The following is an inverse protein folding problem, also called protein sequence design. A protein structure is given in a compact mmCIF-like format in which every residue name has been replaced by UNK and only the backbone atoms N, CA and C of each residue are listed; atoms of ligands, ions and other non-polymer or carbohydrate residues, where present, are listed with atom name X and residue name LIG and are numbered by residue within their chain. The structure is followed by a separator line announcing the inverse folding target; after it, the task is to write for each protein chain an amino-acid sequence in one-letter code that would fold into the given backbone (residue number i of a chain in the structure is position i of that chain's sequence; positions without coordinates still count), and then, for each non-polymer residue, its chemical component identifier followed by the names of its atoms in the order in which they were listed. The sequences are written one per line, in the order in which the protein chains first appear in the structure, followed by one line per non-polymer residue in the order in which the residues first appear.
data_IF_822590936934
#
_entry.id   IF_822590936934
#
_cell.length_a   1.000
_cell.length_b   1.000
_cell.length_c   1.000
_cell.angle_alpha   90.00
_cell.angle_beta   90.00
_cell.angle_gamma   90.00
#
_symmetry.space_group_name_H-M   'P 1'
#
loop_
_entity.id
_entity.type
_entity.pdbx_description
1 polymer ?
#
# COMPACT_ATOMS: atom_id res chain seq x y z
N UNK A 1 10.47 68.65 -12.81
CA UNK A 1 9.12 68.66 -12.20
C UNK A 1 8.77 67.35 -12.08
N UNK A 2 7.71 66.78 -11.30
CA UNK A 2 7.57 65.53 -10.54
C UNK A 2 6.21 65.12 -11.20
N UNK A 3 6.14 64.35 -11.63
CA UNK A 3 4.73 63.62 -12.39
C UNK A 3 4.48 62.67 -10.84
N UNK A 4 2.86 63.07 -10.69
CA UNK A 4 2.33 61.99 -9.69
C UNK A 4 1.76 60.43 -10.80
N UNK A 5 2.20 59.68 -10.02
CA UNK A 5 1.41 58.29 -10.00
C UNK A 5 -0.34 57.79 -9.85
N UNK A 6 -0.97 57.87 -10.87
CA UNK A 6 -2.11 57.14 -11.22
C UNK A 6 -2.39 55.94 -10.98
N UNK A 7 -1.94 54.96 -9.77
CA UNK A 7 -2.05 53.43 -10.08
C UNK A 7 -2.17 52.97 -8.77
N UNK A 8 -3.08 53.54 -8.00
CA UNK A 8 -3.73 52.86 -6.63
C UNK A 8 -5.40 53.20 -6.71
N UNK A 9 -6.06 53.46 -7.57
CA UNK A 9 -7.84 53.47 -7.42
C UNK A 9 -8.45 52.38 -7.70
N UNK A 10 -7.52 51.42 -8.57
CA UNK A 10 -8.22 49.97 -9.09
C UNK A 10 -8.21 48.91 -7.94
N UNK A 11 -7.77 48.60 -6.65
CA UNK A 11 -7.79 47.90 -6.05
C UNK A 11 -8.53 47.60 -5.25
N UNK A 12 -9.50 49.07 -4.84
CA UNK A 12 -10.58 48.98 -3.68
C UNK A 12 -11.81 48.48 -4.15
N UNK A 13 -12.27 48.66 -5.29
CA UNK A 13 -13.43 48.12 -5.58
C UNK A 13 -13.74 46.57 -5.64
N UNK A 14 -12.36 45.93 -6.09
CA UNK A 14 -12.73 43.78 -6.20
C UNK A 14 -12.96 43.25 -5.28
N UNK A 15 -12.15 44.02 -3.53
CA UNK A 15 -12.77 43.11 -2.22
C UNK A 15 -14.17 42.94 -1.90
N UNK A 16 -14.85 44.57 -2.39
CA UNK A 16 -16.28 44.32 -1.77
C UNK A 16 -17.36 43.24 -2.78
N UNK A 17 -16.84 42.26 -3.60
CA UNK A 17 -17.74 41.40 -4.74
C UNK A 17 -17.56 40.00 -3.88
N UNK A 18 -16.45 40.19 -3.03
CA UNK A 18 -16.46 38.61 -2.24
C UNK A 18 -16.87 38.45 -1.61
N UNK A 19 -17.78 38.99 -0.63
CA UNK A 19 -18.43 39.25 0.74
C UNK A 19 -20.10 38.66 0.56
N UNK A 20 -20.53 38.28 -0.42
CA UNK A 20 -21.87 38.06 -0.70
C UNK A 20 -22.34 36.59 -0.82
N UNK A 21 -21.50 35.78 -1.39
CA UNK A 21 -21.84 34.22 -1.44
C UNK A 21 -22.32 33.68 -0.03
N UNK A 22 -22.08 34.04 1.18
CA UNK A 22 -22.03 33.23 2.53
C UNK A 22 -23.23 32.71 2.58
N UNK A 23 -23.97 32.29 1.75
CA UNK A 23 -25.11 31.81 2.15
C UNK A 23 -25.13 30.33 2.96
N UNK A 24 -25.43 30.59 4.40
CA UNK A 24 -25.87 29.59 5.29
C UNK A 24 -26.77 29.04 4.76
N UNK A 25 -26.63 27.22 4.43
CA UNK A 25 -27.51 26.71 3.83
C UNK A 25 -27.76 25.73 4.83
N UNK A 26 -28.46 25.85 6.14
CA UNK A 26 -28.85 25.50 6.86
C UNK A 26 -29.60 23.61 6.48
N UNK A 27 -28.78 22.93 6.82
CA UNK A 27 -29.07 21.58 6.67
C UNK A 27 -30.02 21.00 7.56
N UNK A 28 -31.35 21.01 7.67
CA UNK A 28 -32.31 20.07 8.51
C UNK A 28 -31.84 18.59 8.82
N UNK A 29 -32.39 18.07 10.24
CA UNK A 29 -31.34 16.99 10.51
C UNK A 29 -32.37 15.85 10.07
N UNK A 30 -31.50 14.77 9.56
CA UNK A 30 -32.93 13.55 9.20
C UNK A 30 -33.32 13.24 10.32
N UNK A 31 -34.36 12.31 9.67
CA UNK A 31 -35.26 11.82 10.08
C UNK A 31 -35.44 10.76 11.29
N UNK A 32 -35.46 10.73 12.51
CA UNK A 32 -35.32 9.68 13.47
C UNK A 32 -35.26 8.18 12.82
N UNK A 33 -34.59 7.46 12.72
CA UNK A 33 -34.38 5.60 12.15
C UNK A 33 -35.47 5.14 13.01
N UNK A 34 -36.12 4.32 12.26
CA UNK A 34 -37.21 3.35 12.92
C UNK A 34 -36.66 2.26 13.80
N UNK A 35 -37.28 2.08 14.77
CA UNK A 35 -36.24 1.39 16.23
C UNK A 35 -36.21 -0.38 15.03
N UNK A 36 -35.31 -1.10 15.43
CA UNK A 36 -34.89 -2.02 15.34
C UNK A 36 -35.77 -3.04 16.09
N UNK A 37 -36.27 -3.89 14.95
CA UNK A 37 -37.25 -5.21 15.64
C UNK A 37 -36.29 -6.46 15.72
N UNK A 38 -36.30 -6.45 16.84
CA UNK A 38 -35.56 -7.60 17.69
C UNK A 38 -36.34 -8.97 17.39
N UNK A 39 -35.52 -9.84 16.55
CA UNK A 39 -35.64 -11.02 16.35
C UNK A 39 -35.67 -12.08 17.22
N UNK A 40 -35.62 -12.35 17.92
CA UNK A 40 -35.89 -13.63 18.76
C UNK A 40 -35.18 -14.53 18.32
N UNK A 41 -34.05 -15.03 19.00
CA UNK A 41 -33.78 -16.44 18.79
C UNK A 41 -34.37 -17.35 19.24
N UNK A 42 -34.48 -18.51 18.51
CA UNK A 42 -35.34 -19.47 19.31
C UNK A 42 -33.82 -20.22 19.76
N UNK A 43 -34.44 -21.06 20.89
CA UNK A 43 -32.69 -21.97 21.76
C UNK A 43 -33.03 -23.45 20.48
N UNK A 44 -32.08 -23.74 20.18
CA UNK A 44 -31.68 -24.92 19.82
C UNK A 44 -31.35 -25.74 21.30
N UNK A 45 -32.55 -26.73 21.51
CA UNK A 45 -31.90 -27.56 22.48
C UNK A 45 -30.84 -28.49 21.51
N UNK A 46 -29.57 -28.95 22.75
CA UNK A 46 -28.41 -29.78 22.58
C UNK A 46 -28.78 -30.76 24.34
N UNK A 47 -29.11 -32.09 23.48
CA UNK A 47 -29.83 -32.43 24.92
C UNK A 47 -27.94 -33.50 25.31
N UNK A 48 -27.64 -33.30 26.66
CA UNK A 48 -26.46 -33.45 27.53
C UNK A 48 -26.37 -35.54 27.02
N UNK A 49 -24.95 -36.13 27.02
CA UNK A 49 -24.61 -36.99 27.39
C UNK A 49 -23.18 -37.44 27.55
N UNK A 50 -23.06 -36.53 28.94
CA UNK A 50 -22.37 -37.40 29.92
C UNK A 50 -21.58 -38.45 29.91
N UNK A 51 -20.47 -38.41 30.87
CA UNK A 51 -19.55 -39.18 31.19
C UNK A 51 -18.26 -38.82 30.62
N UNK A 52 -17.27 -38.67 30.84
CA UNK A 52 -15.96 -39.64 31.65
C UNK A 52 -14.88 -39.40 32.43
N UNK A 53 -15.07 -39.13 33.56
CA UNK A 53 -14.21 -38.82 35.04
C UNK A 53 -12.68 -39.91 34.38
N UNK A 54 -11.92 -39.30 35.25
CA UNK A 54 -10.19 -39.72 35.11
C UNK A 54 -9.91 -40.79 35.69
N UNK A 55 -8.64 -41.71 35.28
CA UNK A 55 -8.05 -42.74 35.79
C UNK A 55 -6.77 -42.31 36.43
N UNK A 56 -6.50 -42.40 37.74
CA UNK A 56 -5.11 -42.57 38.43
C UNK A 56 -3.96 -43.12 38.22
N UNK A 57 -2.82 -42.70 38.63
CA UNK A 57 -1.75 -43.03 39.00
C UNK A 57 -0.57 -43.21 38.61
N UNK A 58 -0.05 -42.99 38.01
CA UNK A 58 1.53 -43.69 38.17
C UNK A 58 2.30 -42.92 39.32
N UNK A 59 2.80 -42.82 39.64
CA UNK A 59 3.99 -42.13 40.65
C UNK A 59 5.70 -43.32 40.22
N UNK A 60 6.77 -42.46 39.99
CA UNK A 60 7.92 -43.16 39.51
C UNK A 60 9.15 -41.91 39.87
N UNK A 61 9.55 -41.52 40.85
CA UNK A 61 11.10 -41.31 41.06
C UNK A 61 11.47 -40.28 40.49
N UNK A 62 11.62 -39.11 41.70
CA UNK A 62 13.01 -38.51 41.17
C UNK A 62 14.44 -39.37 41.49
N UNK A 63 15.43 -38.87 40.24
CA UNK A 63 16.76 -38.44 40.66
C UNK A 63 17.66 -37.72 39.43
N UNK A 64 18.62 -36.82 39.79
CA UNK A 64 18.99 -35.94 39.32
C UNK A 64 20.00 -35.82 37.85
N UNK A 65 20.00 -34.24 37.15
CA UNK A 65 20.52 -34.04 35.75
C UNK A 65 21.61 -34.41 35.84
N UNK A 66 22.18 -35.47 35.02
CA UNK A 66 23.43 -35.36 34.44
C UNK A 66 23.90 -34.15 33.43
N UNK A 67 24.76 -33.31 33.48
CA UNK A 67 25.66 -32.51 32.85
C UNK A 67 25.76 -32.85 31.54
N UNK A 68 25.07 -32.94 30.42
CA UNK A 68 25.53 -33.26 29.10
C UNK A 68 26.06 -31.97 28.17
N UNK A 69 27.25 -31.88 28.30
CA UNK A 69 27.72 -30.75 27.84
C UNK A 69 27.40 -30.74 26.41
N UNK A 70 26.89 -29.36 26.22
CA UNK A 70 26.35 -28.39 24.57
C UNK A 70 27.83 -28.55 24.25
N UNK A 71 27.67 -29.40 22.80
CA UNK A 71 28.64 -29.01 21.54
C UNK A 71 27.84 -27.58 21.29
N UNK A 72 28.42 -26.32 21.11
CA UNK A 72 28.14 -25.28 20.62
C UNK A 72 28.09 -25.26 19.08
N UNK A 73 27.63 -26.15 18.47
CA UNK A 73 27.83 -25.87 16.78
C UNK A 73 26.94 -24.25 16.69
N UNK A 74 27.13 -23.32 15.97
CA UNK A 74 26.74 -22.18 15.41
C UNK A 74 25.68 -22.31 14.72
N UNK A 75 24.38 -21.76 14.47
CA UNK A 75 23.58 -22.11 14.02
C UNK A 75 23.41 -21.93 12.17
N UNK A 76 23.53 -22.50 11.95
CA UNK A 76 23.88 -22.89 10.36
C UNK A 76 22.87 -21.87 9.30
N UNK A 77 23.75 -21.79 8.56
CA UNK A 77 23.55 -20.22 7.88
C UNK A 77 21.86 -19.75 7.22
N UNK A 78 21.28 -18.96 7.04
CA UNK A 78 20.08 -17.91 6.35
C UNK A 78 20.16 -19.41 5.27
N UNK A 79 19.46 -20.00 4.48
CA UNK A 79 19.37 -20.70 3.99
C UNK A 79 18.91 -19.56 2.28
N UNK A 80 20.04 -19.36 1.84
CA UNK A 80 20.27 -18.49 0.57
C UNK A 80 19.17 -19.53 -0.38
N UNK A 81 17.96 -19.26 -0.38
CA UNK A 81 17.28 -19.74 -1.80
C UNK A 81 18.19 -19.16 -3.34
N UNK A 82 18.84 -20.04 -3.83
CA UNK A 82 19.39 -20.30 -5.03
C UNK A 82 18.59 -19.61 -6.29
N UNK A 83 18.55 -18.02 -5.91
CA UNK A 83 18.33 -17.51 -6.99
C UNK A 83 19.26 -17.88 -8.19
N UNK A 84 17.94 -18.32 -9.35
CA UNK A 84 18.53 -18.33 -10.86
C UNK A 84 19.59 -17.62 -11.16
N UNK A 85 20.75 -17.63 -11.55
CA UNK A 85 21.65 -16.66 -11.97
C UNK A 85 20.98 -16.34 -13.17
N UNK A 86 20.13 -15.65 -13.56
CA UNK A 86 19.69 -15.34 -15.52
C UNK A 86 21.11 -14.63 -15.40
N UNK A 87 21.62 -14.63 -15.92
CA UNK A 87 23.12 -14.14 -16.70
C UNK A 87 22.47 -12.57 -17.35
N UNK A 88 23.39 -11.92 -16.67
CA UNK A 88 22.74 -10.23 -17.02
C UNK A 88 22.53 -10.65 -18.45
N UNK A 89 21.42 -10.15 -18.91
CA UNK A 89 21.36 -9.83 -20.14
C UNK A 89 20.90 -8.56 -19.79
N UNK A 90 22.32 -7.28 -20.03
CA UNK A 90 22.51 -6.17 -20.02
C UNK A 90 22.32 -5.98 -21.16
N UNK A 91 21.14 -5.62 -22.08
CA UNK A 91 20.82 -4.73 -22.77
C UNK A 91 21.40 -3.32 -22.61
N UNK A 92 22.46 -2.92 -23.06
CA UNK A 92 22.46 -1.32 -22.72
C UNK A 92 21.47 -0.34 -23.52
N UNK A 93 20.72 -0.16 -23.29
CA UNK A 93 20.00 1.39 -22.89
C UNK A 93 18.69 0.89 -22.10
N UNK A 94 18.84 1.71 -20.90
CA UNK A 94 17.85 2.31 -19.92
C UNK A 94 16.82 2.28 -20.68
N UNK A 95 15.39 2.13 -21.39
CA UNK A 95 15.06 2.77 -21.90
C UNK A 95 13.58 2.86 -21.01
N UNK A 96 12.86 1.86 -20.15
CA UNK A 96 11.95 1.96 -19.04
C UNK A 96 12.28 1.29 -17.60
N UNK A 97 12.07 1.85 -16.64
CA UNK A 97 11.72 1.61 -15.39
C UNK A 97 10.77 2.16 -14.70
N UNK A 98 9.67 1.53 -14.16
CA UNK A 98 8.75 1.53 -13.10
C UNK A 98 8.77 1.60 -12.12
N UNK A 99 8.14 1.90 -11.06
CA UNK A 99 8.01 1.23 -9.60
C UNK A 99 6.58 1.82 -8.91
N UNK A 100 5.73 1.19 -8.80
CA UNK A 100 4.85 1.43 -7.53
C UNK A 100 4.71 0.83 -6.36
N UNK A 101 4.56 1.87 -5.28
CA UNK A 101 4.69 1.65 -3.88
C UNK A 101 3.31 1.72 -3.29
N UNK A 102 2.72 1.02 -2.66
CA UNK A 102 1.67 1.49 -1.65
C UNK A 102 1.88 0.99 -0.38
N UNK A 103 2.05 1.10 0.79
CA UNK A 103 2.33 0.79 2.35
C UNK A 103 2.01 0.80 3.33
N UNK A 104 1.54 0.79 4.20
CA UNK A 104 0.39 0.92 5.61
C UNK A 104 1.31 0.37 6.86
N UNK A 105 0.12 0.41 7.66
CA UNK A 105 0.31 -0.34 9.18
C UNK A 105 0.31 -1.82 8.89
N UNK A 106 -0.67 -2.06 8.29
CA UNK A 106 -0.83 -3.81 8.07
C UNK A 106 -0.84 -4.24 6.56
N UNK A 107 0.19 -3.49 5.44
CA UNK A 107 -0.09 -3.74 4.39
C UNK A 107 1.62 -3.54 3.53
N UNK A 108 2.10 -4.26 2.72
CA UNK A 108 2.93 -3.38 1.65
C UNK A 108 2.88 -4.06 0.65
N UNK A 109 3.03 -3.06 -0.35
CA UNK A 109 2.85 -3.69 -2.00
C UNK A 109 3.86 -2.63 -2.74
N UNK A 110 4.84 -3.12 -3.55
CA UNK A 110 5.76 -2.95 -4.43
C UNK A 110 6.00 -3.85 -5.33
N UNK A 111 5.81 -3.30 -6.94
CA UNK A 111 5.68 -3.73 -7.85
C UNK A 111 6.97 -2.41 -8.98
N UNK A 112 8.11 -3.45 -9.28
CA UNK A 112 9.06 -2.66 -10.04
C UNK A 112 9.50 -3.48 -11.07
N UNK A 113 9.85 -2.60 -12.21
CA UNK A 113 10.19 -3.15 -13.34
C UNK A 113 11.88 -2.17 -13.85
N UNK A 114 12.33 -3.04 -13.64
CA UNK A 114 14.20 -2.74 -13.92
C UNK A 114 14.70 -3.59 -14.60
N UNK A 115 15.55 -2.99 -15.70
CA UNK A 115 16.24 -4.02 -16.38
C UNK A 115 15.49 -5.24 -17.96
N UNK A 116 14.17 -4.85 -18.00
CA UNK A 116 13.28 -5.95 -18.31
C UNK A 116 12.79 -6.86 -17.28
N UNK A 117 13.29 -7.35 -16.33
CA UNK A 117 12.72 -7.86 -14.88
C UNK A 117 11.51 -6.57 -14.22
N UNK A 118 10.51 -7.73 -13.89
CA UNK A 118 9.13 -7.19 -13.43
C UNK A 118 9.39 -7.82 -11.63
N UNK A 119 9.45 -7.38 -10.65
CA UNK A 119 9.49 -7.70 -9.39
C UNK A 119 8.14 -7.13 -8.63
N UNK A 120 7.92 -8.07 -7.72
CA UNK A 120 6.53 -8.15 -6.91
C UNK A 120 6.56 -8.36 -5.66
N UNK A 121 6.82 -7.14 -4.66
CA UNK A 121 7.21 -7.43 -3.20
C UNK A 121 6.24 -7.11 -2.26
N UNK A 122 5.66 -7.89 -1.46
CA UNK A 122 4.24 -8.25 -1.23
C UNK A 122 4.56 -7.97 0.95
N UNK A 123 3.84 -7.92 1.40
CA UNK A 123 3.40 -8.29 3.05
C UNK A 123 2.23 -9.36 2.83
N UNK A 124 2.06 -10.68 3.34
CA UNK A 124 1.01 -11.71 4.14
C UNK A 124 0.71 -11.89 4.94
N UNK A 125 -0.11 -11.27 5.68
CA UNK A 125 -0.92 -11.57 7.55
C UNK A 125 -0.79 -12.98 7.44
N UNK A 126 0.18 -14.19 6.95
CA UNK A 126 -0.36 -15.46 7.61
C UNK A 126 -0.57 -16.26 8.77
N UNK A 127 -0.27 -15.15 9.79
CA UNK A 127 -0.35 -15.33 11.29
C UNK A 127 -1.69 -14.66 12.76
N UNK A 128 -2.03 -13.63 11.90
CA UNK A 128 -2.64 -12.37 12.01
C UNK A 128 -2.77 -11.63 13.02
N UNK A 129 -1.09 -11.04 13.12
CA UNK A 129 -0.16 -10.20 14.29
C UNK A 129 -0.57 -8.87 13.95
N UNK A 130 -1.67 -8.41 12.30
CA UNK A 130 -1.67 -7.33 12.35
C UNK A 130 -3.47 -7.00 13.04
N UNK A 131 -4.46 -7.92 13.06
CA UNK A 131 -5.29 -8.12 13.96
C UNK A 131 -5.80 -7.48 15.00
N UNK A 132 -4.32 -7.23 16.20
CA UNK A 132 -4.73 -6.77 17.30
C UNK A 132 -3.52 -5.90 17.43
N UNK A 133 -3.27 -5.27 15.94
CA UNK A 133 -2.16 -4.11 15.81
C UNK A 133 -2.75 -2.79 15.96
N UNK A 134 -2.51 -2.17 17.41
CA UNK A 134 -3.14 -0.22 17.77
C UNK A 134 -1.77 0.20 17.20
N UNK A 135 -0.60 0.21 16.84
CA UNK A 135 0.32 1.43 16.55
C UNK A 135 0.22 1.46 15.52
N UNK A 136 0.69 2.75 15.21
CA UNK A 136 1.08 3.92 13.90
C UNK A 136 2.19 3.25 13.07
N UNK A 137 2.48 2.15 13.34
CA UNK A 137 3.72 1.77 12.86
C UNK A 137 3.36 0.48 11.86
N UNK A 138 3.78 0.28 11.24
CA UNK A 138 3.62 -1.29 10.13
C UNK A 138 3.80 -2.37 11.55
N UNK A 139 3.05 -3.35 11.22
CA UNK A 139 2.86 -4.59 12.29
C UNK A 139 3.83 -5.86 11.00
N UNK A 140 4.35 -5.20 10.20
CA UNK A 140 5.82 -6.56 9.15
C UNK A 140 6.92 -5.61 9.30
N UNK A 141 7.70 -6.65 9.10
CA UNK A 141 9.10 -6.50 9.15
C UNK A 141 9.95 -6.45 8.18
N UNK A 142 10.89 -5.90 7.48
CA UNK A 142 11.40 -6.22 6.03
C UNK A 142 11.43 -7.94 6.08
N UNK A 143 11.99 -8.74 6.89
CA UNK A 143 11.89 -10.11 6.73
C UNK A 143 10.77 -10.56 6.72
N UNK A 144 9.84 -9.77 6.66
CA UNK A 144 8.06 -10.73 6.68
C UNK A 144 8.00 -10.08 5.05
N UNK A 145 8.35 -9.94 4.01
CA UNK A 145 8.46 -9.06 2.54
C UNK A 145 8.93 -10.62 1.55
N UNK A 146 7.81 -10.68 1.26
CA UNK A 146 7.93 -11.92 -0.14
C UNK A 146 8.09 -11.45 -1.10
N UNK A 147 9.04 -11.86 -2.60
CA UNK A 147 9.07 -11.20 -3.51
C UNK A 147 9.48 -12.55 -4.66
N UNK A 148 8.56 -12.11 -5.46
CA UNK A 148 8.37 -13.02 -6.98
C UNK A 148 8.78 -12.14 -7.89
N UNK A 149 9.39 -12.93 -8.81
CA UNK A 149 9.59 -11.93 -9.98
C UNK A 149 10.25 -13.04 -11.21
N UNK A 150 10.12 -11.84 -12.57
CA UNK A 150 10.00 -12.32 -13.63
C UNK A 150 10.54 -11.45 -14.80
N UNK A 151 11.28 -11.77 -15.72
CA UNK A 151 11.48 -11.23 -16.90
C UNK A 151 10.51 -11.11 -17.84
N UNK A 152 10.35 -10.48 -18.30
CA UNK A 152 9.45 -9.75 -18.96
C UNK A 152 9.38 -10.04 -21.05
N UNK A 153 8.40 -10.37 -21.15
CA UNK A 153 8.78 -10.85 -22.61
C UNK A 153 8.99 -9.54 -23.28
N UNK A 154 9.20 -9.16 -24.93
CA UNK A 154 9.41 -7.91 -25.46
C UNK A 154 8.14 -7.18 -25.63
N UNK A 155 7.14 -7.92 -26.14
CA UNK A 155 5.53 -7.59 -25.88
C UNK A 155 4.94 -6.81 -24.90
N UNK A 156 5.48 -7.71 -23.59
CA UNK A 156 4.82 -6.71 -22.26
C UNK A 156 5.76 -5.27 -22.28
N UNK A 157 6.54 -5.21 -22.33
CA UNK A 157 7.88 -4.03 -22.48
C UNK A 157 7.32 -3.15 -23.38
N UNK A 158 7.03 -2.85 -24.76
CA UNK A 158 6.31 -2.24 -25.31
C UNK A 158 4.93 -2.05 -25.18
N UNK A 159 4.25 -2.81 -24.48
CA UNK A 159 2.68 -2.52 -23.49
C UNK A 159 2.90 -1.32 -22.56
N UNK A 160 4.01 -1.72 -21.66
CA UNK A 160 3.93 -0.82 -20.56
C UNK A 160 4.41 0.43 -21.24
N UNK A 161 5.35 0.08 -22.02
CA UNK A 161 5.74 1.19 -22.52
C UNK A 161 4.97 2.53 -23.62
N UNK A 162 4.31 1.78 -24.13
CA UNK A 162 3.01 2.48 -24.67
C UNK A 162 1.74 3.27 -23.80
N UNK A 163 1.58 2.52 -22.43
CA UNK A 163 1.19 3.03 -21.36
C UNK A 163 1.28 4.32 -20.45
N UNK A 164 2.79 3.94 -20.70
CA UNK A 164 3.99 5.07 -20.19
C UNK A 164 3.36 6.50 -21.09
N UNK A 165 3.54 6.09 -22.35
CA UNK A 165 3.82 7.28 -23.34
C UNK A 165 1.99 8.16 -23.37
N UNK A 166 1.11 6.93 -23.59
CA UNK A 166 -0.29 7.23 -24.25
C UNK A 166 -0.89 7.65 -22.53
N UNK A 167 -0.78 7.68 -21.58
CA UNK A 167 -1.33 8.03 -20.20
C UNK A 167 -1.24 9.40 -19.94
N UNK A 168 -0.08 10.23 -20.57
CA UNK A 168 0.18 11.46 -20.39
C UNK A 168 0.48 11.67 -18.80
N UNK A 169 1.00 10.91 -18.31
CA UNK A 169 1.91 10.45 -16.75
C UNK A 169 2.84 11.81 -16.80
N UNK A 170 3.84 11.98 -18.06
CA UNK A 170 5.05 12.60 -17.91
C UNK A 170 4.29 13.97 -17.62
N UNK A 171 2.99 14.04 -18.41
CA UNK A 171 2.78 15.70 -18.02
C UNK A 171 1.88 16.18 -17.14
N UNK A 172 1.59 16.06 -16.03
CA UNK A 172 0.86 16.09 -14.98
C UNK A 172 2.13 17.60 -14.59
N UNK A 173 1.77 18.27 -14.02
CA UNK A 173 2.05 19.28 -13.66
C UNK A 173 2.33 19.22 -12.20
N UNK A 174 1.59 18.51 -11.16
CA UNK A 174 1.61 18.33 -9.88
C UNK A 174 2.28 16.93 -9.80
N UNK A 175 3.36 16.92 -8.90
CA UNK A 175 3.52 15.50 -8.17
C UNK A 175 3.16 14.99 -6.92
N UNK A 176 2.23 15.73 -5.98
CA UNK A 176 1.40 15.35 -5.42
C UNK A 176 -0.20 15.91 -5.56
N UNK A 177 -1.10 14.76 -5.15
CA UNK A 177 -2.45 14.30 -5.51
C UNK A 177 -2.94 13.92 -4.53
N UNK A 178 -4.73 14.10 -3.65
CA UNK A 178 -5.72 13.47 -2.65
C UNK A 178 -5.70 14.67 -2.32
N UNK A 179 -4.57 15.83 -1.70
CA UNK A 179 -5.15 16.99 -1.00
C UNK A 179 -5.19 16.69 0.46
N UNK A 180 -4.13 15.73 0.80
CA UNK A 180 -4.20 16.16 2.73
C UNK A 180 -3.87 17.59 3.31
N UNK A 181 -4.92 17.88 3.80
CA UNK A 181 -4.23 18.40 4.56
C UNK A 181 -2.53 18.69 5.79
N UNK A 182 -2.33 19.59 6.13
CA UNK A 182 -1.36 19.73 7.14
C UNK A 182 -1.36 18.99 8.43
N UNK A 183 -0.71 17.46 8.67
CA UNK A 183 -0.96 16.82 9.68
C UNK A 183 -2.40 15.85 9.68
N UNK A 184 -2.74 15.53 8.23
CA UNK A 184 -3.97 14.74 8.14
C UNK A 184 -3.41 13.61 7.68
N UNK A 185 -3.75 12.59 8.26
CA UNK A 185 -3.20 11.26 8.16
C UNK A 185 -4.31 10.57 6.90
N UNK A 186 -2.93 9.99 5.91
CA UNK A 186 -3.26 9.52 4.97
C UNK A 186 -2.28 8.32 4.80
N UNK A 187 -2.15 7.33 3.56
CA UNK A 187 -1.66 6.72 2.98
C UNK A 187 -1.05 6.71 1.78
N UNK A 188 0.62 6.99 1.13
CA UNK A 188 0.88 7.47 0.07
C UNK A 188 1.24 5.79 -0.92
N UNK A 189 0.31 6.46 -1.95
CA UNK A 189 0.68 5.48 -3.35
C UNK A 189 1.53 6.33 -3.96
N UNK A 190 2.93 5.51 -4.59
CA UNK A 190 3.95 6.36 -5.06
C UNK A 190 4.04 5.60 -6.50
N UNK A 191 4.27 6.60 -7.18
CA UNK A 191 4.81 5.70 -8.58
C UNK A 191 6.08 7.10 -8.90
N UNK A 192 6.94 5.85 -9.42
CA UNK A 192 8.18 6.50 -10.49
C UNK A 192 8.26 6.12 -11.54
N UNK A 193 8.17 6.78 -12.21
CA UNK A 193 8.64 6.46 -14.07
C UNK A 193 9.63 6.90 -14.44
N UNK A 194 10.65 6.22 -15.57
CA UNK A 194 12.15 6.84 -15.64
C UNK A 194 11.94 6.08 -17.20
N UNK A 195 12.10 6.78 -18.30
CA UNK A 195 11.66 6.46 -19.45
C UNK A 195 12.23 7.53 -20.58
N UNK A 196 13.28 7.09 -21.54
CA UNK A 196 14.02 7.43 -22.41
C UNK A 196 14.86 8.85 -21.80
N UNK A 197 15.44 8.53 -20.32
CA UNK A 197 15.94 9.29 -19.57
C UNK A 197 15.40 10.56 -19.16
N UNK A 198 13.87 10.90 -19.01
CA UNK A 198 12.98 11.25 -18.03
C UNK A 198 12.38 10.33 -16.77
N UNK A 199 12.80 11.39 -16.19
CA UNK A 199 12.26 10.55 -14.57
C UNK A 199 11.04 11.05 -14.47
N UNK A 200 10.46 10.77 -13.63
CA UNK A 200 9.27 11.43 -12.86
C UNK A 200 8.97 10.68 -11.56
N UNK A 201 8.16 11.24 -10.36
CA UNK A 201 8.02 10.47 -9.51
C UNK A 201 6.73 11.87 -8.58
N UNK A 202 5.68 10.11 -8.34
CA UNK A 202 4.49 10.96 -8.12
C UNK A 202 3.54 10.59 -7.07
N UNK A 203 3.09 11.02 -6.17
CA UNK A 203 2.49 10.36 -4.99
C UNK A 203 1.04 10.94 -4.90
N UNK A 204 0.34 9.81 -4.65
CA UNK A 204 -1.36 10.31 -4.12
C UNK A 204 -1.41 9.45 -2.83
N UNK A 205 -1.96 10.67 -2.11
CA UNK A 205 -2.23 10.43 -0.57
C UNK A 205 -3.96 10.23 -0.36
N UNK A 206 -4.20 8.60 -0.67
CA UNK A 206 -4.82 8.18 -0.15
C UNK A 206 -5.58 8.29 1.41
N UNK A 207 -6.93 8.60 1.45
CA UNK A 207 -7.58 9.10 2.81
C UNK A 207 -9.15 8.62 2.08
N UNK A 208 -10.33 9.22 3.54
CA UNK A 208 -12.08 9.39 3.29
C UNK A 208 -11.38 10.58 2.48
N UNK A 209 -12.43 10.61 1.49
CA UNK A 209 -12.15 12.04 1.22
C UNK A 209 -11.53 12.84 0.38
N UNK A 210 -10.65 12.22 -0.18
CA UNK A 210 -9.16 12.18 -0.87
C UNK A 210 -9.66 12.75 -2.23
N UNK A 211 -9.46 13.92 -2.65
CA UNK A 211 -9.54 14.52 -4.45
C UNK A 211 -9.39 12.94 -5.32
N UNK A 212 -9.61 13.40 -6.63
CA UNK A 212 -9.63 11.95 -7.73
C UNK A 212 -8.11 11.78 -7.89
N UNK A 213 -7.92 10.21 -7.55
CA UNK A 213 -6.84 9.96 -8.38
C UNK A 213 -6.56 10.46 -9.73
N UNK A 214 -5.71 10.84 -10.60
CA UNK A 214 -5.38 11.16 -11.84
C UNK A 214 -5.54 10.01 -12.50
N UNK A 215 -6.21 10.36 -13.61
CA UNK A 215 -6.60 9.30 -14.45
C UNK A 215 -5.10 8.49 -15.21
N UNK A 216 -3.98 9.17 -15.84
CA UNK A 216 -2.79 8.83 -15.75
C UNK A 216 -1.82 7.67 -14.79
N UNK A 217 -2.12 8.40 -13.27
CA UNK A 217 -1.62 7.27 -12.29
C UNK A 217 -2.50 6.20 -12.40
N UNK A 218 -3.75 6.04 -12.31
CA UNK A 218 -4.75 4.81 -12.25
C UNK A 218 -4.29 3.65 -13.04
N UNK A 219 -4.49 4.23 -14.63
CA UNK A 219 -3.68 3.58 -15.34
C UNK A 219 -2.63 2.69 -15.42
N UNK A 220 -1.23 3.01 -14.98
CA UNK A 220 -0.14 2.35 -14.94
C UNK A 220 -0.45 1.88 -13.37
N UNK A 221 -0.54 2.44 -12.74
CA UNK A 221 -0.99 1.40 -11.34
C UNK A 221 -1.97 0.22 -11.75
N UNK A 222 -3.07 0.24 -12.46
CA UNK A 222 -3.76 -0.76 -13.25
C UNK A 222 -2.83 -1.57 -14.39
N UNK A 223 -2.03 -0.89 -14.75
CA UNK A 223 -1.23 -1.97 -15.63
C UNK A 223 -0.39 -2.83 -14.91
N UNK A 224 0.57 -2.07 -14.26
CA UNK A 224 1.42 -2.81 -13.23
C UNK A 224 1.12 -3.92 -12.22
N UNK A 225 -0.37 -3.78 -11.44
CA UNK A 225 -0.98 -4.87 -10.54
C UNK A 225 -1.36 -5.94 -11.52
N UNK A 226 -1.96 -5.71 -12.68
CA UNK A 226 -2.04 -6.70 -13.65
C UNK A 226 -0.59 -7.60 -14.21
N UNK A 227 0.27 -7.05 -14.03
CA UNK A 227 1.19 -7.54 -14.74
C UNK A 227 2.04 -8.40 -13.15
N UNK A 228 1.60 -7.60 -12.34
CA UNK A 228 1.80 -8.36 -11.12
C UNK A 228 1.37 -9.62 -10.65
N UNK A 229 0.27 -10.15 -11.11
CA UNK A 229 -1.09 -10.96 -10.53
C UNK A 229 -0.65 -12.08 -12.15
N UNK A 230 -0.02 -11.80 -12.32
CA UNK A 230 0.18 -12.83 -13.89
C UNK A 230 1.40 -13.56 -13.11
N UNK A 231 2.24 -13.25 -12.25
CA UNK A 231 3.59 -13.88 -11.71
C UNK A 231 3.41 -15.42 -11.34
N UNK A 232 4.01 -15.99 -11.22
CA UNK A 232 4.05 -17.73 -10.52
C UNK A 232 4.11 -17.28 -8.98
N UNK A 233 3.07 -17.78 -8.49
CA UNK A 233 2.86 -17.77 -6.77
C UNK A 233 2.98 -19.20 -6.09
#
# INVERSE_FOLDING_TARGET
MKQPNLATAAYSLLLLTLLLLSGCEQRAPPPPMPPAESIAAEPVIIPEADKLQPDHSTVVQTHPPEQNAMPTKPPDKPNTLKIPNFAQQATPDNTLALRFLATGESFYTEIALANGILSYTYFEDTTGRCAQWVKSSPCWQQSDLKTISMALTTEDLDNLYAVVKDSGILTLKRATFGDAKAGQRHYDQRLEVSIDGTSKKLVYQHFPGASKKPEAFARLETALLAYANDLPH
#
